data_IF_829864804903
#
_entry.id   IF_829864804903
#
_cell.length_a   1.000
_cell.length_b   1.000
_cell.length_c   1.000
_cell.angle_alpha   90.00
_cell.angle_beta   90.00
_cell.angle_gamma   90.00
#
_symmetry.space_group_name_H-M   'P 1'
#
loop_
_entity.id
_entity.type
_entity.pdbx_description
1 polymer ?
#
# COMPACT_ATOMS: atom_id res chain seq x y z
N UNK A 1 -20.26 -12.47 24.60
CA UNK A 1 -19.74 -11.62 23.42
C UNK A 1 -20.46 -11.56 22.36
N UNK A 2 -20.55 -9.76 22.20
CA UNK A 2 -21.54 -9.21 21.13
C UNK A 2 -20.64 -9.92 19.50
N UNK A 3 -21.07 -10.51 18.85
CA UNK A 3 -20.28 -11.04 17.88
C UNK A 3 -20.34 -10.01 16.92
N UNK A 4 -19.58 -9.58 15.86
CA UNK A 4 -19.71 -8.93 14.36
C UNK A 4 -19.91 -9.48 13.17
N UNK A 5 -20.32 -8.61 12.27
CA UNK A 5 -19.93 -9.62 10.83
C UNK A 5 -18.57 -10.32 10.60
N UNK A 6 -18.33 -11.03 10.11
CA UNK A 6 -16.94 -11.74 9.92
C UNK A 6 -16.35 -10.40 8.60
N UNK A 7 -15.03 -10.35 9.24
CA UNK A 7 -14.04 -9.65 8.64
C UNK A 7 -13.09 -10.16 8.22
N UNK A 8 -12.81 -11.12 7.08
CA UNK A 8 -11.53 -11.58 6.12
C UNK A 8 -10.78 -10.73 5.71
N UNK A 9 -9.90 -10.27 6.83
CA UNK A 9 -9.37 -9.16 6.08
C UNK A 9 -7.90 -9.55 4.92
N UNK A 10 -7.78 -11.23 5.07
CA UNK A 10 -6.80 -11.76 4.05
C UNK A 10 -7.45 -11.86 2.57
N UNK A 11 -8.92 -12.40 2.55
CA UNK A 11 -9.64 -12.10 1.81
C UNK A 11 -9.78 -10.94 0.82
N UNK A 12 -9.65 -9.89 1.73
CA UNK A 12 -10.03 -8.56 1.32
C UNK A 12 -8.68 -8.02 0.45
N UNK A 13 -7.76 -8.14 1.44
CA UNK A 13 -6.43 -7.74 0.87
C UNK A 13 -6.07 -8.58 -0.55
N UNK A 14 -6.10 -9.16 -0.21
CA UNK A 14 -5.68 -10.45 -1.69
C UNK A 14 -6.54 -10.00 -3.09
N UNK A 15 -8.25 -10.13 -2.83
CA UNK A 15 -8.92 -9.22 -3.83
C UNK A 15 -8.80 -7.83 -4.21
N UNK A 16 -7.78 -6.93 -3.61
CA UNK A 16 -7.53 -5.86 -3.96
C UNK A 16 -6.46 -5.91 -4.92
N UNK A 17 -5.60 -6.61 -4.66
CA UNK A 17 -4.40 -6.89 -5.26
C UNK A 17 -4.61 -7.90 -6.58
N UNK A 18 -5.77 -8.66 -6.29
CA UNK A 18 -6.00 -9.42 -7.58
C UNK A 18 -6.47 -8.13 -8.76
N UNK A 19 -7.27 -7.53 -8.13
CA UNK A 19 -8.18 -6.64 -9.36
C UNK A 19 -6.57 -5.71 -10.00
N UNK A 20 -5.59 -5.20 -9.32
CA UNK A 20 -4.92 -4.41 -9.53
C UNK A 20 -3.51 -6.01 -10.67
N UNK A 21 -3.67 -7.06 -10.28
CA UNK A 21 -2.77 -8.05 -11.03
C UNK A 21 -3.46 -7.96 -12.56
N UNK A 22 -4.81 -7.99 -12.42
CA UNK A 22 -6.02 -8.42 -13.81
C UNK A 22 -5.66 -6.99 -14.13
N UNK A 23 -5.81 -5.89 -14.20
CA UNK A 23 -5.25 -4.41 -14.67
C UNK A 23 -3.90 -4.62 -15.27
N UNK A 24 -3.02 -5.06 -15.07
CA UNK A 24 -1.81 -5.08 -14.69
C UNK A 24 -1.63 -6.21 -16.49
N UNK A 25 -2.07 -7.51 -15.77
CA UNK A 25 -2.03 -8.55 -16.85
C UNK A 25 -2.94 -7.73 -18.42
N UNK A 26 -4.17 -6.96 -18.28
CA UNK A 26 -4.32 -6.78 -19.01
C UNK A 26 -4.17 -5.44 -20.23
N UNK A 27 -3.13 -4.94 -19.41
CA UNK A 27 -2.71 -3.47 -19.94
C UNK A 27 -1.19 -3.62 -20.41
N UNK A 28 -0.10 -4.98 -19.64
CA UNK A 28 1.40 -4.78 -19.55
C UNK A 28 1.45 -4.77 -20.60
N UNK A 29 1.14 -5.73 -21.82
CA UNK A 29 1.44 -6.04 -23.36
C UNK A 29 1.29 -4.66 -24.43
N UNK A 30 0.87 -3.61 -23.88
CA UNK A 30 0.41 -2.45 -24.88
C UNK A 30 2.05 -1.63 -24.57
N UNK A 31 2.64 -1.82 -22.93
CA UNK A 31 3.89 -1.12 -22.80
C UNK A 31 5.01 -1.96 -22.96
N UNK A 32 4.75 -2.81 -22.74
CA UNK A 32 6.45 -3.62 -22.93
C UNK A 32 6.13 -4.79 -23.40
N UNK A 33 7.30 -5.70 -24.02
CA UNK A 33 7.87 -6.75 -24.18
C UNK A 33 7.80 -7.72 -22.69
N UNK A 34 6.30 -8.40 -22.88
CA UNK A 34 6.59 -9.76 -21.65
C UNK A 34 7.38 -10.69 -21.60
N UNK A 35 8.08 -10.80 -20.55
CA UNK A 35 9.46 -11.92 -20.18
C UNK A 35 8.71 -13.38 -20.74
N UNK A 36 8.85 -14.38 -21.16
CA UNK A 36 8.36 -15.73 -21.81
C UNK A 36 8.26 -16.00 -20.14
N UNK A 37 8.33 -16.10 -19.28
CA UNK A 37 8.43 -16.85 -17.52
C UNK A 37 7.17 -15.90 -17.18
N UNK A 38 7.28 -14.98 -17.12
CA UNK A 38 5.92 -14.01 -16.56
C UNK A 38 4.50 -14.59 -17.50
N UNK A 39 5.12 -14.41 -19.27
CA UNK A 39 3.46 -15.05 -19.91
C UNK A 39 2.86 -16.17 -19.61
N UNK A 40 3.88 -16.83 -19.16
CA UNK A 40 3.91 -18.73 -18.71
C UNK A 40 2.69 -18.69 -17.00
N UNK A 41 3.38 -17.66 -16.30
CA UNK A 41 2.31 -16.89 -15.39
C UNK A 41 1.39 -16.40 -15.56
N UNK A 42 1.08 -15.73 -16.41
CA UNK A 42 -0.23 -15.18 -16.77
C UNK A 42 -1.03 -16.39 -17.04
N UNK A 43 -0.76 -16.80 -18.06
CA UNK A 43 -1.51 -18.35 -18.68
C UNK A 43 -2.11 -19.50 -17.36
N UNK A 44 -1.08 -19.48 -16.70
CA UNK A 44 -1.29 -20.57 -15.53
C UNK A 44 -2.11 -19.82 -14.37
N UNK A 45 -2.30 -18.53 -13.98
CA UNK A 45 -2.68 -18.18 -13.31
C UNK A 45 -4.19 -16.26 -14.05
N UNK A 46 -5.29 -17.09 -13.94
CA UNK A 46 -6.22 -16.34 -13.89
C UNK A 46 -6.67 -15.12 -12.77
N UNK A 47 -6.66 -15.29 -11.82
CA UNK A 47 -6.92 -14.99 -10.68
C UNK A 47 -6.43 -15.12 -9.47
N UNK A 48 -6.00 -14.35 -8.30
CA UNK A 48 -5.27 -14.04 -7.56
C UNK A 48 -6.48 -14.47 -6.37
N UNK A 49 -6.15 -15.53 -5.32
CA UNK A 49 -7.00 -16.38 -4.40
C UNK A 49 -6.44 -16.13 -3.10
N UNK A 50 -5.38 -16.50 -2.86
CA UNK A 50 -4.77 -16.76 -1.61
C UNK A 50 -3.34 -15.80 -1.39
N UNK A 51 -2.87 -15.56 -0.29
CA UNK A 51 -1.30 -15.51 -0.37
C UNK A 51 -0.64 -15.84 -0.78
N UNK A 52 -0.20 -17.38 -1.14
CA UNK A 52 0.65 -18.00 -1.79
C UNK A 52 0.47 -17.31 -3.09
N UNK A 53 -0.61 -17.12 -4.04
CA UNK A 53 -0.72 -16.39 -4.95
C UNK A 53 -0.16 -15.17 -5.19
N UNK A 54 -0.09 -14.50 -4.39
CA UNK A 54 0.45 -13.37 -4.39
C UNK A 54 2.11 -13.79 -4.09
N UNK A 55 2.71 -14.56 -3.28
CA UNK A 55 4.08 -14.97 -2.90
C UNK A 55 4.66 -15.36 -4.35
N UNK A 56 3.88 -16.07 -5.44
CA UNK A 56 4.51 -16.77 -6.55
C UNK A 56 4.24 -15.78 -7.48
N UNK A 57 3.57 -14.59 -7.24
CA UNK A 57 3.77 -13.30 -8.59
C UNK A 57 4.88 -12.87 -7.75
N UNK A 58 5.12 -12.11 -6.85
CA UNK A 58 6.23 -11.67 -6.51
C UNK A 58 7.24 -12.57 -6.57
N UNK A 59 8.01 -13.93 -6.47
CA UNK A 59 8.74 -14.45 -7.08
C UNK A 59 8.95 -14.61 -8.54
N UNK A 60 7.78 -14.13 -9.18
CA UNK A 60 7.81 -14.10 -10.67
C UNK A 60 8.04 -13.24 -10.97
N UNK A 61 7.80 -11.84 -10.92
CA UNK A 61 8.21 -10.73 -10.89
C UNK A 61 9.86 -10.24 -10.79
N UNK A 62 10.26 -10.76 -9.39
CA UNK A 62 11.65 -10.46 -8.74
C UNK A 62 12.94 -11.22 -10.18
N UNK A 63 12.40 -12.29 -10.29
CA UNK A 63 13.25 -13.78 -11.21
C UNK A 63 13.28 -12.79 -12.68
N UNK A 64 12.02 -11.78 -13.15
CA UNK A 64 12.25 -11.69 -14.29
C UNK A 64 12.18 -9.81 -14.52
N UNK A 65 12.40 -9.01 -13.10
CA UNK A 65 12.41 -8.04 -13.08
C UNK A 65 13.50 -7.02 -14.26
N UNK A 66 14.72 -7.53 -14.57
CA UNK A 66 15.36 -7.16 -15.28
C UNK A 66 15.35 -7.67 -16.86
N UNK A 67 14.35 -8.07 -16.90
CA UNK A 67 13.53 -9.07 -18.52
C UNK A 67 12.58 -8.02 -19.06
N UNK A 68 11.78 -7.64 -18.90
CA UNK A 68 11.29 -6.57 -19.25
C UNK A 68 10.95 -5.44 -19.63
N UNK A 69 11.27 -5.02 -21.24
CA UNK A 69 11.83 -3.77 -21.82
C UNK A 69 10.28 -3.00 -22.39
N UNK A 70 10.24 -1.92 -22.43
CA UNK A 70 9.82 -0.93 -22.49
C UNK A 70 9.18 -0.53 -24.55
N UNK A 71 8.16 -1.21 -25.44
CA UNK A 71 8.30 -0.87 -26.39
C UNK A 71 8.31 0.04 -26.79
N UNK A 72 8.69 0.96 -26.35
CA UNK A 72 8.84 2.52 -26.97
C UNK A 72 10.38 2.98 -26.73
N UNK A 73 11.06 1.71 -25.93
CA UNK A 73 12.13 2.19 -25.51
C UNK A 73 12.35 3.38 -24.04
N UNK A 74 11.46 3.92 -23.59
CA UNK A 74 10.82 4.76 -22.33
C UNK A 74 11.38 3.85 -20.90
N UNK A 75 12.24 3.69 -20.62
CA UNK A 75 12.81 3.29 -19.31
C UNK A 75 11.88 3.47 -18.10
N UNK A 76 11.92 4.82 -18.52
CA UNK A 76 10.51 5.29 -17.08
C UNK A 76 9.13 4.76 -16.72
N UNK A 77 8.56 3.66 -18.05
CA UNK A 77 8.10 3.11 -17.95
C UNK A 77 8.14 1.92 -16.92
N UNK A 78 9.20 1.32 -16.34
CA UNK A 78 9.56 0.77 -15.37
C UNK A 78 8.55 1.24 -14.00
N UNK A 79 8.94 1.81 -13.87
CA UNK A 79 8.03 2.49 -12.65
C UNK A 79 6.86 1.66 -12.26
N UNK A 80 6.00 1.52 -13.40
CA UNK A 80 4.76 0.57 -13.19
C UNK A 80 5.13 -0.96 -12.38
N UNK A 81 6.14 -1.52 -12.65
CA UNK A 81 6.56 -2.84 -12.65
C UNK A 81 6.98 -2.61 -10.66
N UNK A 82 7.75 -1.19 -10.88
CA UNK A 82 8.17 -0.87 -9.00
C UNK A 82 6.85 -0.70 -8.07
N UNK A 83 5.44 0.26 -9.12
CA UNK A 83 4.42 0.20 -8.61
C UNK A 83 3.53 -0.95 -8.37
N UNK A 84 3.45 -2.26 -8.68
CA UNK A 84 3.11 -4.00 -8.75
C UNK A 84 4.00 -4.63 -7.65
N UNK A 85 5.27 -4.28 -7.17
CA UNK A 85 6.06 -5.21 -6.38
C UNK A 85 5.97 -3.83 -5.12
N UNK A 86 5.57 -3.18 -4.92
CA UNK A 86 5.35 -2.08 -4.15
C UNK A 86 3.79 -2.60 -2.81
N UNK A 87 2.85 -2.69 -4.14
CA UNK A 87 1.41 -3.24 -3.74
C UNK A 87 1.68 -4.32 -3.49
N UNK A 88 2.43 -5.51 -3.68
CA UNK A 88 2.06 -6.77 -3.44
C UNK A 88 3.01 -6.85 -2.42
N UNK A 89 4.43 -6.42 -2.00
CA UNK A 89 5.14 -6.04 -0.70
C UNK A 89 3.92 -5.86 0.28
N UNK A 90 3.59 -4.49 -0.05
CA UNK A 90 2.53 -3.96 1.22
C UNK A 90 1.38 -4.66 1.83
N UNK A 91 0.89 -5.60 0.43
CA UNK A 91 -0.23 -6.47 1.10
C UNK A 91 0.06 -7.73 2.09
N UNK A 92 1.27 -7.95 1.83
CA UNK A 92 1.89 -9.19 1.99
C UNK A 92 2.33 -8.66 3.99
N UNK A 93 3.09 -7.46 4.06
CA UNK A 93 3.25 -6.61 5.17
C UNK A 93 1.88 -6.58 5.80
N UNK A 94 0.97 -5.86 5.37
CA UNK A 94 -0.83 -6.06 6.15
C UNK A 94 -0.99 -6.88 6.76
N UNK A 95 -1.09 -8.17 5.43
CA UNK A 95 -1.58 -9.10 6.29
C UNK A 95 -1.03 -10.15 7.79
N UNK A 96 0.64 -9.80 7.43
CA UNK A 96 1.57 -10.39 8.32
C UNK A 96 1.49 -9.62 9.34
N UNK A 97 0.90 -8.44 9.51
CA UNK A 97 0.91 -7.58 10.91
C UNK A 97 -0.54 -7.71 11.60
N UNK A 98 -1.51 -7.72 10.76
CA UNK A 98 -2.98 -8.17 11.38
C UNK A 98 -2.70 -9.71 11.52
N UNK A 99 -2.29 -10.55 11.46
CA UNK A 99 -2.14 -12.29 11.60
C UNK A 99 -1.11 -12.35 13.41
N UNK A 100 -0.12 -10.89 13.34
CA UNK A 100 0.77 -11.55 14.31
C UNK A 100 0.17 -10.38 15.52
N UNK A 101 -0.79 -9.62 15.00
CA UNK A 101 -1.35 -9.19 16.69
C UNK A 101 -2.81 -10.15 17.08
N UNK A 102 -3.30 -10.57 16.10
CA UNK A 102 -4.45 -11.57 16.19
C UNK A 102 -3.68 -12.86 17.39
N UNK A 103 -2.76 -13.14 16.61
CA UNK A 103 -1.72 -14.26 17.38
C UNK A 103 -1.03 -14.17 19.00
N UNK A 104 -1.37 -13.12 19.07
CA UNK A 104 -0.08 -12.43 19.97
C UNK A 104 -1.16 -12.53 21.22
N UNK A 105 -2.46 -12.15 20.92
CA UNK A 105 -3.97 -11.76 21.70
C UNK A 105 -4.38 -13.65 21.69
N UNK A 106 -3.60 -14.52 21.31
CA UNK A 106 -4.45 -15.62 21.32
C UNK A 106 -6.16 -15.63 20.35
N UNK A 107 -6.20 -14.74 19.69
CA UNK A 107 -7.15 -14.50 18.58
C UNK A 107 -7.16 -15.73 17.73
N UNK A 108 -8.68 -15.96 16.50
CA UNK A 108 -8.60 -16.76 15.61
C UNK A 108 -7.89 -15.78 14.41
N UNK A 109 -7.04 -16.19 13.36
CA UNK A 109 -6.23 -15.50 12.22
C UNK A 109 -7.07 -15.82 10.86
N UNK A 110 -7.17 -15.18 10.16
CA UNK A 110 -7.93 -15.53 8.92
C UNK A 110 -9.13 -14.08 9.12
N UNK A 111 -9.99 -14.84 10.15
CA UNK A 111 -11.03 -14.19 10.16
C UNK A 111 -11.70 -13.14 11.44
N UNK A 112 -11.92 -12.13 11.55
CA UNK A 112 -12.05 -11.60 13.10
C UNK A 112 -13.75 -11.47 13.18
N UNK A 113 -14.14 -12.26 14.33
CA UNK A 113 -15.81 -12.05 14.32
C UNK A 113 -16.28 -11.37 15.83
N UNK A 114 -15.41 -10.97 16.72
CA UNK A 114 -15.48 -10.33 17.87
C UNK A 114 -15.27 -8.91 17.98
N UNK A 115 -15.58 -7.97 18.85
CA UNK A 115 -15.27 -6.95 18.95
C UNK A 115 -13.83 -6.68 19.42
N UNK A 116 -13.08 -7.48 20.17
CA UNK A 116 -11.83 -7.72 20.82
C UNK A 116 -11.06 -7.60 19.78
N UNK A 117 -11.28 -8.69 18.76
CA UNK A 117 -10.26 -8.64 17.29
C UNK A 117 -10.73 -7.51 16.53
N UNK A 118 -11.87 -6.70 16.32
CA UNK A 118 -11.68 -5.39 16.09
C UNK A 118 -11.08 -4.36 16.58
N UNK A 119 -10.73 -4.49 17.58
CA UNK A 119 -10.46 -3.40 18.54
C UNK A 119 -8.53 -3.98 18.29
N UNK A 120 -8.14 -5.06 17.75
CA UNK A 120 -6.95 -5.24 17.67
C UNK A 120 -6.46 -4.54 16.37
N UNK A 121 -7.40 -5.01 15.55
CA UNK A 121 -7.14 -4.59 14.12
C UNK A 121 -7.12 -3.00 13.82
N UNK A 122 -8.20 -2.30 14.70
CA UNK A 122 -7.55 -1.00 14.79
C UNK A 122 -6.09 -0.36 15.66
N UNK A 123 -5.70 -1.18 16.51
CA UNK A 123 -4.03 -0.42 17.03
C UNK A 123 -3.58 -1.12 16.30
N UNK A 124 -3.58 -2.33 15.87
CA UNK A 124 -2.53 -2.87 14.78
C UNK A 124 -2.48 -1.51 13.35
N UNK A 125 -3.42 -1.07 13.39
CA UNK A 125 -3.38 -0.03 11.49
C UNK A 125 -2.98 1.10 12.36
N UNK A 126 -3.21 1.34 14.02
CA UNK A 126 -2.90 2.91 14.48
C UNK A 126 -0.79 2.64 14.66
N UNK A 127 -0.78 1.05 14.97
CA UNK A 127 1.08 0.53 15.17
C UNK A 127 1.37 0.98 13.60
N UNK A 128 0.96 0.34 12.71
CA UNK A 128 1.55 0.56 11.00
C UNK A 128 1.75 1.87 10.60
N UNK A 129 0.61 3.03 11.12
CA UNK A 129 0.63 4.40 11.46
C UNK A 129 2.00 5.19 11.62
N UNK A 130 2.54 4.73 12.96
CA UNK A 130 3.31 5.43 13.63
C UNK A 130 4.55 4.82 13.54
N UNK A 131 4.67 3.66 13.33
CA UNK A 131 5.92 3.27 12.81
C UNK A 131 6.56 3.28 11.27
N UNK A 132 5.72 3.17 10.61
CA UNK A 132 6.05 3.85 9.36
C UNK A 132 6.40 5.44 9.16
N UNK A 133 5.55 6.58 9.72
CA UNK A 133 6.14 7.56 10.69
C UNK A 133 7.26 7.71 10.70
N UNK A 134 7.72 7.15 11.69
CA UNK A 134 8.53 7.18 12.16
C UNK A 134 9.74 6.52 11.21
N UNK A 135 9.70 5.43 10.49
CA UNK A 135 10.79 5.17 9.66
C UNK A 135 11.00 5.98 8.41
N UNK A 136 9.55 7.12 8.07
CA UNK A 136 9.78 8.10 7.50
C UNK A 136 10.48 9.24 7.56
N UNK A 137 10.51 9.84 8.62
CA UNK A 137 10.84 10.82 8.71
C UNK A 137 12.64 10.52 9.03
N UNK A 138 12.87 9.59 9.50
CA UNK A 138 14.16 9.09 9.66
C UNK A 138 14.75 8.68 8.70
N UNK A 139 14.41 8.03 7.35
CA UNK A 139 14.69 8.41 5.92
C UNK A 139 15.32 9.33 5.38
N UNK A 140 14.02 10.50 5.97
CA UNK A 140 14.39 11.75 5.26
C UNK A 140 15.44 12.74 5.74
N UNK A 141 15.79 12.29 7.04
CA UNK A 141 16.38 13.13 7.34
C UNK A 141 18.35 12.10 7.16
N UNK A 142 17.77 11.03 7.12
CA UNK A 142 19.35 10.16 6.81
C UNK A 142 19.79 10.37 5.28
N UNK A 143 18.96 11.53 4.52
CA UNK A 143 19.02 11.38 2.85
C UNK A 143 19.11 12.58 2.81
N UNK A 144 19.41 13.56 3.91
CA UNK A 144 19.44 15.47 3.61
C UNK A 144 18.54 15.74 2.83
N UNK A 145 17.49 15.43 2.64
CA UNK A 145 16.27 16.17 2.22
C UNK A 145 15.66 17.60 2.61
N UNK A 146 16.14 17.81 4.11
CA UNK A 146 15.27 18.78 4.81
C UNK A 146 15.77 20.08 3.82
N UNK A 147 17.10 20.33 3.09
CA UNK A 147 17.35 21.27 2.39
C UNK A 147 17.24 21.53 0.55
N UNK A 148 15.94 20.23 0.50
CA UNK A 148 15.85 19.85 -0.67
C UNK A 148 15.31 21.02 -1.58
N UNK A 149 16.17 21.75 -2.85
CA UNK A 149 15.40 22.96 -3.38
C UNK A 149 14.26 22.88 -4.03
N UNK A 150 13.60 21.65 -4.29
CA UNK A 150 12.69 21.08 -5.01
C UNK A 150 11.70 20.95 -4.28
N UNK A 151 11.34 21.30 -2.66
CA UNK A 151 10.92 20.95 -1.67
C UNK A 151 9.17 19.61 -2.04
N UNK A 152 8.94 18.89 -2.86
CA UNK A 152 8.80 17.72 -3.50
C UNK A 152 8.36 17.21 -2.22
N UNK A 153 8.92 16.49 -1.24
CA UNK A 153 8.03 16.16 0.03
C UNK A 153 7.89 16.63 0.99
N UNK A 154 7.84 17.91 1.15
CA UNK A 154 7.93 18.67 2.09
C UNK A 154 6.72 18.81 3.42
N UNK A 155 5.42 19.00 2.52
CA UNK A 155 4.44 18.22 2.95
C UNK A 155 4.01 16.99 3.65
N UNK A 156 4.56 16.19 2.54
CA UNK A 156 4.24 14.82 3.38
C UNK A 156 5.46 14.56 4.34
N UNK A 157 6.19 15.23 4.65
CA UNK A 157 7.46 14.51 5.67
C UNK A 157 6.70 15.87 7.14
N UNK A 158 6.20 16.82 6.82
CA UNK A 158 5.67 17.63 7.82
C UNK A 158 4.50 16.89 8.74
N UNK A 159 3.85 16.09 7.94
CA UNK A 159 2.70 15.56 8.16
C UNK A 159 3.11 13.91 8.80
N UNK A 160 4.09 13.51 8.44
CA UNK A 160 4.33 12.45 8.49
C UNK A 160 5.51 12.69 10.00
N UNK A 161 6.17 13.71 10.31
CA UNK A 161 7.20 14.16 11.35
C UNK A 161 5.52 14.14 12.67
N UNK A 162 4.78 14.99 12.57
CA UNK A 162 3.36 15.46 13.08
C UNK A 162 3.09 14.13 13.69
N UNK A 163 2.56 13.08 12.79
CA UNK A 163 2.22 12.07 13.28
C UNK A 163 3.04 10.93 14.22
N UNK A 164 3.97 10.70 13.74
CA UNK A 164 5.15 10.53 14.53
C UNK A 164 5.06 10.38 15.99
N UNK A 165 5.11 12.03 16.27
CA UNK A 165 4.85 12.48 17.57
C UNK A 165 3.78 12.25 18.09
N UNK A 166 2.49 11.71 17.74
CA UNK A 166 0.96 12.01 18.58
C UNK A 166 1.14 10.50 19.36
N UNK A 167 0.65 11.32 20.57
CA UNK A 167 0.17 10.11 21.70
C UNK A 167 -0.55 8.78 21.28
N UNK A 168 -0.47 7.81 22.26
CA UNK A 168 -0.95 6.61 21.44
C UNK A 168 -2.58 7.35 21.51
N UNK A 169 -3.35 7.76 22.39
CA UNK A 169 -4.77 8.05 22.12
C UNK A 169 -5.04 8.84 21.20
N UNK A 170 -4.26 9.86 20.69
CA UNK A 170 -4.47 10.67 19.62
C UNK A 170 -4.46 10.19 18.55
N UNK A 171 -3.30 9.10 18.72
CA UNK A 171 -3.26 8.49 17.55
C UNK A 171 -4.35 7.39 17.17
N UNK A 172 -4.86 6.81 18.16
CA UNK A 172 -5.92 5.75 17.94
C UNK A 172 -7.64 6.83 17.43
N UNK A 173 -7.59 7.96 17.26
CA UNK A 173 -8.75 8.97 17.27
C UNK A 173 -8.58 9.41 15.74
N UNK A 174 -7.54 9.96 15.86
CA UNK A 174 -7.12 10.28 14.40
C UNK A 174 -6.82 9.50 13.32
N UNK A 175 -7.05 8.04 13.55
CA UNK A 175 -6.00 6.76 12.49
C UNK A 175 -6.87 7.13 11.02
N UNK A 176 -8.21 7.58 11.09
CA UNK A 176 -8.92 7.68 9.67
C UNK A 176 -8.25 8.96 9.08
N UNK A 177 -8.29 10.10 9.76
CA UNK A 177 -7.73 11.07 9.26
C UNK A 177 -6.33 11.40 8.88
N UNK A 178 -5.65 10.37 9.54
CA UNK A 178 -3.80 10.37 8.77
C UNK A 178 -3.95 9.50 8.12
N UNK A 179 -4.78 8.61 7.79
CA UNK A 179 -4.41 7.93 6.83
C UNK A 179 -4.86 8.40 5.54
N UNK A 180 -6.27 8.94 5.88
CA UNK A 180 -7.11 9.69 4.28
C UNK A 180 -5.87 11.05 4.00
N UNK A 181 -5.04 11.62 4.78
CA UNK A 181 -4.16 12.75 4.50
C UNK A 181 -3.00 12.56 4.09
N UNK A 182 -2.41 11.33 4.47
CA UNK A 182 -1.36 10.91 3.90
C UNK A 182 -1.33 10.32 2.71
N UNK A 183 -2.61 9.57 2.27
CA UNK A 183 -2.89 9.17 1.10
C UNK A 183 -3.07 10.77 0.00
N UNK A 184 -3.79 11.94 0.09
CA UNK A 184 -4.14 12.60 -0.79
C UNK A 184 -2.94 13.60 -0.52
N UNK A 185 -1.98 13.57 0.39
CA UNK A 185 -0.78 14.17 0.40
C UNK A 185 0.35 13.64 -0.76
N UNK A 186 0.69 12.11 -0.45
CA UNK A 186 1.19 11.28 -1.29
C UNK A 186 0.95 11.76 -2.58
N UNK A 187 -0.53 11.80 -2.79
CA UNK A 187 -0.83 12.00 -4.56
C UNK A 187 -0.67 13.74 -5.19
N UNK A 188 -0.46 14.45 -4.28
CA UNK A 188 -0.12 15.88 -4.23
C UNK A 188 1.73 15.86 -4.80
N UNK A 189 2.13 14.62 -4.13
CA UNK A 189 3.93 14.71 -3.79
C UNK A 189 4.03 14.01 -5.70
N UNK A 190 3.06 13.10 -5.61
CA UNK A 190 3.05 12.08 -7.03
C UNK A 190 3.04 13.32 -7.87
N UNK A 191 2.32 14.15 -7.98
CA UNK A 191 1.74 14.81 -9.25
C UNK A 191 2.46 16.02 -8.94
N UNK A 192 3.15 16.54 -8.12
CA UNK A 192 4.46 17.32 -8.17
C UNK A 192 5.61 16.54 -9.17
N UNK A 193 6.03 15.41 -8.57
CA UNK A 193 7.10 14.94 -9.73
C UNK A 193 7.41 14.71 -10.31
N UNK A 194 5.80 13.90 -11.23
CA UNK A 194 5.44 14.25 -12.50
C UNK A 194 6.03 15.74 -13.96
N UNK A 195 6.18 16.52 -13.09
CA UNK A 195 6.02 18.24 -12.94
C UNK A 195 7.48 18.01 -13.17
N UNK A 196 8.21 17.15 -12.62
CA UNK A 196 10.05 17.81 -12.39
C UNK A 196 10.66 17.37 -13.92
N UNK A 197 11.96 17.86 -14.04
CA UNK A 197 12.24 17.51 -15.12
C UNK A 197 13.33 16.59 -14.80
N UNK A 198 13.60 15.23 -15.46
CA UNK A 198 14.25 14.31 -15.03
C UNK A 198 15.82 13.93 -14.90
N UNK A 199 16.78 15.21 -15.22
CA UNK A 199 18.02 15.18 -14.64
C UNK A 199 17.88 16.01 -13.23
N UNK A 200 16.93 16.20 -12.55
CA UNK A 200 16.59 16.64 -10.81
C UNK A 200 16.00 15.82 -10.45
N UNK A 201 16.37 14.52 -10.92
CA UNK A 201 16.09 13.46 -9.89
C UNK A 201 17.11 12.72 -9.31
N UNK A 202 17.79 12.87 -8.36
CA UNK A 202 18.37 12.62 -7.10
C UNK A 202 18.38 10.83 -6.76
N UNK A 203 19.67 10.00 -6.63
CA UNK A 203 19.23 9.00 -5.94
C UNK A 203 18.50 9.12 -4.72
N UNK A 204 18.44 9.89 -3.53
CA UNK A 204 17.92 10.07 -2.48
C UNK A 204 16.47 10.67 -2.79
N UNK A 205 16.16 11.25 -3.89
CA UNK A 205 14.83 11.64 -4.13
C UNK A 205 14.46 10.30 -4.50
N UNK A 206 14.92 9.56 -5.62
CA UNK A 206 14.24 8.43 -5.72
C UNK A 206 13.61 7.72 -4.69
N UNK A 207 15.05 7.24 -3.71
CA UNK A 207 14.85 6.07 -2.62
C UNK A 207 13.70 6.67 -1.53
N UNK A 208 12.94 7.58 -1.18
CA UNK A 208 12.55 8.23 -0.22
C UNK A 208 11.20 8.26 -1.08
N UNK A 209 10.86 8.54 -2.25
CA UNK A 209 9.69 8.16 -3.01
C UNK A 209 9.07 6.90 -3.15
N UNK A 210 10.06 5.53 -3.14
CA UNK A 210 9.93 4.25 -3.12
C UNK A 210 9.34 4.45 -1.53
N UNK A 211 10.08 4.99 -0.82
CA UNK A 211 9.48 4.80 0.98
C UNK A 211 7.82 4.90 0.64
N UNK A 212 8.12 6.63 0.28
CA UNK A 212 6.62 6.73 0.30
C UNK A 212 5.45 6.15 -0.45
N UNK A 213 6.14 5.80 -1.65
CA UNK A 213 5.14 4.82 -2.35
C UNK A 213 4.66 3.31 -1.60
N UNK A 214 5.31 2.93 -1.27
CA UNK A 214 5.33 1.57 -0.34
C UNK A 214 4.09 1.94 0.95
N UNK A 215 4.80 2.99 1.66
CA UNK A 215 3.87 2.96 2.74
C UNK A 215 2.09 3.88 2.73
N UNK A 216 2.60 4.34 0.98
CA UNK A 216 1.06 4.86 0.96
C UNK A 216 -0.02 3.44 0.72
N UNK A 217 0.57 2.01 -0.35
CA UNK A 217 0.03 0.99 -0.24
C UNK A 217 -0.40 0.35 1.12
N UNK A 218 0.49 0.47 1.82
CA UNK A 218 0.12 -0.37 3.38
C UNK A 218 -1.09 0.17 3.76
N UNK A 219 -0.69 1.96 4.04
CA UNK A 219 -2.04 2.40 4.43
C UNK A 219 -3.22 2.58 3.54
N UNK A 220 -2.98 1.98 2.24
CA UNK A 220 -4.74 1.94 1.61
C UNK A 220 -5.45 0.34 2.04
N UNK A 221 -4.29 -0.36 2.56
CA UNK A 221 -4.46 -1.67 2.68
C UNK A 221 -5.50 -1.75 4.21
N UNK A 222 -4.38 -1.08 5.48
CA UNK A 222 -5.33 -0.51 6.70
C UNK A 222 -6.21 0.29 6.82
N UNK A 223 -6.46 1.13 6.06
CA UNK A 223 -7.60 1.88 5.54
C UNK A 223 -9.18 0.91 5.34
N UNK A 224 -8.68 0.56 4.68
CA UNK A 224 -9.68 -0.21 3.70
C UNK A 224 -10.77 -1.54 4.92
N UNK A 225 -9.04 -2.31 5.46
CA UNK A 225 -9.47 -3.43 6.46
C UNK A 225 -10.27 -2.69 7.78
N UNK A 226 -9.75 -1.54 8.24
CA UNK A 226 -10.51 -0.61 9.58
C UNK A 226 -11.79 0.03 9.08
N UNK A 227 -12.06 0.73 7.46
CA UNK A 227 -13.73 0.48 7.38
C UNK A 227 -13.83 -0.49 7.03
N UNK A 228 -13.58 -1.54 6.80
CA UNK A 228 -14.63 -2.80 6.99
C UNK A 228 -16.06 -3.15 7.69
N UNK A 229 -15.50 -3.19 9.14
CA UNK A 229 -16.75 -3.13 9.92
C UNK A 229 -17.79 -2.33 9.66
N UNK A 230 -17.27 -0.47 10.14
CA UNK A 230 -18.47 0.22 9.81
C UNK A 230 -19.28 -0.14 8.38
N UNK A 231 -18.46 -0.32 7.24
CA UNK A 231 -19.55 -0.71 6.43
C UNK A 231 -20.23 -1.73 5.69
N UNK A 232 -19.89 -2.95 6.60
CA UNK A 232 -20.45 -3.87 6.71
C UNK A 232 -21.85 -4.09 7.76
N UNK A 233 -21.56 -2.96 8.79
CA UNK A 233 -22.87 -3.11 9.52
C UNK A 233 -23.56 -1.95 9.05
N UNK A 234 -23.35 -0.92 7.91
CA UNK A 234 -24.58 -0.18 7.55
C UNK A 234 -24.04 1.35 8.38
N UNK A 235 -22.90 1.54 9.06
CA UNK A 235 -22.92 2.86 9.52
C UNK A 235 -22.25 4.02 8.07
N UNK A 236 -21.74 3.30 7.14
CA UNK A 236 -21.02 3.53 6.10
C UNK A 236 -22.11 3.61 5.06
N UNK A 237 -22.41 4.36 4.00
CA UNK A 237 -23.12 4.63 2.73
C UNK A 237 -22.27 3.56 2.11
N UNK A 238 -22.69 3.16 1.05
CA UNK A 238 -21.20 2.11 -0.07
C UNK A 238 -20.90 3.50 -1.14
N UNK A 239 -21.41 4.12 -1.47
CA UNK A 239 -20.71 5.19 -1.94
C UNK A 239 -19.92 5.89 -1.23
N UNK A 240 -19.89 6.37 -0.49
CA UNK A 240 -19.09 6.97 0.82
C UNK A 240 -17.84 6.21 1.15
N UNK A 241 -18.09 4.72 1.25
CA UNK A 241 -16.59 3.84 1.46
C UNK A 241 -16.23 4.04 -0.03
N UNK A 242 -16.40 3.74 -1.10
CA UNK A 242 -15.84 3.92 -2.56
C UNK A 242 -15.49 5.07 -2.96
N UNK A 243 -15.91 6.26 -2.27
CA UNK A 243 -15.23 7.58 -2.45
C UNK A 243 -13.88 7.89 -1.35
N UNK A 244 -13.82 6.87 -0.05
CA UNK A 244 -13.07 7.17 0.69
C UNK A 244 -11.63 5.80 0.81
N UNK A 245 -11.78 5.18 -0.04
CA UNK A 245 -10.64 3.97 -0.53
C UNK A 245 -10.39 4.12 -1.72
N UNK A 246 -9.31 4.70 -1.93
CA UNK A 246 -8.79 4.78 -2.93
C UNK A 246 -8.75 3.43 -3.73
N UNK A 247 -8.80 3.36 -5.39
CA UNK A 247 -8.91 2.51 -5.99
C UNK A 247 -7.03 2.49 -6.49
N UNK A 248 -6.22 1.20 -6.64
CA UNK A 248 -5.35 1.00 -6.92
C UNK A 248 -5.27 0.77 -8.63
N UNK A 249 -5.11 1.61 -9.26
CA UNK A 249 -4.74 1.27 -10.93
C UNK A 249 -3.37 1.80 -11.29
N UNK A 250 -2.85 0.77 -11.74
CA UNK A 250 -1.54 1.10 -12.34
C UNK A 250 -1.31 1.76 -13.80
N UNK A 251 -2.51 1.61 -14.75
CA UNK A 251 -2.41 2.29 -15.65
C UNK A 251 -4.22 3.40 -15.88
#
# INVERSE_FOLDING_TARGET
>A
MNQIKPIEYESIIVKVVDDVYKNFKDNCGNEFEIPDNMDEFFKNNQELKTRSDLDALGVALDKTFSDWKPNDNNLDKSILLNHLMSVLQSAVIAILSFESSLKNEALPVGTVTTKVGLDLIVATAVQIVGQKSIELVKGFDELELKNDPLIIFDKLNKLVNQISELQAETAFAKLMDNLIEYIRTFQVCYQKLSEVQTDEFTAARIKMFMRYLDTNYLFIFALRIVLTYPYQEGLIEPEVFKNIIPKIELF
#
